data_IF_597691945774
#
_entry.id   IF_597691945774
#
_cell.length_a   1.000
_cell.length_b   1.000
_cell.length_c   1.000
_cell.angle_alpha   90.00
_cell.angle_beta   90.00
_cell.angle_gamma   90.00
#
_symmetry.space_group_name_H-M   'P 1'
#
loop_
_entity.id
_entity.type
_entity.pdbx_description
1 polymer ?
#
# COMPACT_ATOMS: atom_id res chain seq x y z
N UNK A 1 -21.96 65.40 -4.56
CA UNK A 1 -21.26 65.19 -3.18
C UNK A 1 -21.21 63.49 -2.92
N UNK A 2 -21.86 62.78 -3.27
CA UNK A 2 -22.21 61.28 -2.70
C UNK A 2 -21.12 60.31 -3.50
N UNK A 3 -20.36 60.36 -4.42
CA UNK A 3 -19.94 59.39 -4.95
C UNK A 3 -18.22 59.02 -4.54
N UNK A 4 -17.88 60.19 -3.77
CA UNK A 4 -16.28 60.01 -3.20
C UNK A 4 -16.33 59.01 -1.92
N UNK A 5 -17.42 59.38 -0.90
CA UNK A 5 -18.14 58.80 0.33
C UNK A 5 -18.25 57.28 0.17
N UNK A 6 -18.62 57.14 -0.85
CA UNK A 6 -19.16 55.46 -1.01
C UNK A 6 -17.72 54.85 -2.06
N UNK A 7 -17.01 55.25 -2.29
CA UNK A 7 -15.92 55.04 -2.64
C UNK A 7 -14.56 54.50 -1.93
N UNK A 8 -14.83 55.67 -0.49
CA UNK A 8 -13.98 55.81 0.41
C UNK A 8 -14.13 54.13 1.29
N UNK A 9 -15.63 54.21 1.40
CA UNK A 9 -16.38 53.35 2.47
C UNK A 9 -15.98 51.71 1.38
N UNK A 10 -16.26 51.23 0.32
CA UNK A 10 -15.54 50.42 -0.79
C UNK A 10 -14.28 50.12 -0.17
N UNK A 11 -13.32 51.12 -0.71
CA UNK A 11 -11.92 50.83 -0.33
C UNK A 11 -11.48 50.31 0.92
N UNK A 12 -12.07 50.81 2.06
CA UNK A 12 -11.62 50.57 3.25
C UNK A 12 -12.68 49.11 3.70
N UNK A 13 -13.63 49.16 3.03
CA UNK A 13 -14.17 47.08 3.32
C UNK A 13 -13.12 46.53 2.85
N UNK A 14 -12.90 46.55 1.41
CA UNK A 14 -11.85 46.00 0.76
C UNK A 14 -10.55 45.71 1.55
N UNK A 15 -9.86 46.84 1.88
CA UNK A 15 -8.44 46.77 2.83
C UNK A 15 -8.46 45.80 3.95
N UNK A 16 -9.89 46.10 4.63
CA UNK A 16 -9.91 44.61 5.35
C UNK A 16 -10.09 43.10 5.96
N UNK A 17 -11.03 43.33 4.19
CA UNK A 17 -11.16 41.92 3.73
C UNK A 17 -9.70 41.16 3.70
N UNK A 18 -8.41 42.53 2.93
CA UNK A 18 -7.57 41.93 2.27
C UNK A 18 -6.63 41.71 3.72
N UNK A 19 -6.43 42.54 4.31
CA UNK A 19 -6.12 42.24 5.48
C UNK A 19 -6.70 41.08 6.33
N UNK A 20 -7.48 40.83 7.09
CA UNK A 20 -8.53 39.30 7.54
C UNK A 20 -7.57 38.33 6.57
N UNK A 21 -8.01 38.17 5.14
CA UNK A 21 -7.36 37.42 4.51
C UNK A 21 -6.10 37.07 4.73
N UNK A 22 -4.83 38.18 4.63
CA UNK A 22 -3.69 37.89 5.16
C UNK A 22 -3.29 37.05 6.24
N UNK A 23 -3.87 38.07 7.43
CA UNK A 23 -4.17 37.30 8.55
C UNK A 23 -4.63 35.38 8.82
N UNK A 24 -5.39 35.23 7.90
CA UNK A 24 -5.66 33.78 7.92
C UNK A 24 -4.60 33.28 7.48
N UNK A 25 -4.40 33.49 5.82
CA UNK A 25 -3.07 32.91 5.38
C UNK A 25 -1.65 32.80 6.06
N UNK A 26 -1.39 34.12 7.24
CA UNK A 26 -0.14 33.93 7.93
C UNK A 26 -0.75 32.53 9.53
N UNK A 27 -2.08 32.49 9.65
CA UNK A 27 -1.56 31.84 10.91
C UNK A 27 -2.05 29.93 10.27
N UNK A 28 -2.14 29.89 8.69
CA UNK A 28 -2.99 28.74 8.35
C UNK A 28 -1.80 28.09 8.01
N UNK A 29 -0.72 28.40 7.05
CA UNK A 29 0.19 28.42 6.61
C UNK A 29 1.14 27.37 7.78
N UNK A 30 1.69 28.23 9.00
CA UNK A 30 2.29 27.49 9.78
C UNK A 30 1.72 26.44 10.30
N UNK A 31 0.08 26.73 10.83
CA UNK A 31 -0.20 25.63 11.15
C UNK A 31 -0.56 24.13 10.70
N UNK A 32 -0.97 24.08 8.74
CA UNK A 32 -0.67 23.59 7.88
C UNK A 32 0.80 22.46 8.02
N UNK A 33 1.56 23.44 7.91
CA UNK A 33 3.38 22.83 8.75
C UNK A 33 3.31 21.81 9.83
N UNK A 34 3.01 22.34 10.80
CA UNK A 34 2.57 22.14 11.72
C UNK A 34 2.13 20.71 11.69
N UNK A 35 0.77 20.43 11.43
CA UNK A 35 0.28 19.48 11.32
C UNK A 35 0.89 18.58 10.23
N UNK A 36 1.42 18.99 9.34
CA UNK A 36 2.21 18.00 8.38
C UNK A 36 3.63 17.75 8.97
N UNK A 37 4.14 18.13 10.00
CA UNK A 37 5.32 17.55 10.46
C UNK A 37 5.17 16.37 12.02
N UNK A 38 3.60 17.04 12.49
CA UNK A 38 3.21 15.88 13.60
C UNK A 38 2.91 14.64 13.31
N UNK A 39 4.16 13.80 13.43
CA UNK A 39 3.65 12.02 13.05
C UNK A 39 4.70 11.83 13.92
N UNK A 40 3.92 10.31 14.09
CA UNK A 40 4.70 9.60 15.32
C UNK A 40 6.19 8.72 14.92
N UNK A 41 6.48 8.26 15.49
CA UNK A 41 8.12 7.55 14.89
C UNK A 41 8.31 5.97 15.09
N UNK A 42 8.81 5.32 13.87
CA UNK A 42 9.04 3.69 14.13
C UNK A 42 9.66 3.85 15.91
N UNK A 43 10.42 4.48 16.60
CA UNK A 43 10.80 4.26 17.95
C UNK A 43 9.46 4.51 18.95
N UNK A 44 8.42 5.16 18.58
CA UNK A 44 7.31 4.81 19.59
C UNK A 44 6.38 3.84 19.08
N UNK A 45 6.76 2.78 18.61
CA UNK A 45 5.73 1.96 18.16
C UNK A 45 6.48 0.65 19.17
N UNK A 46 5.28 -0.01 20.38
CA UNK A 46 6.02 -1.01 21.10
C UNK A 46 5.20 -2.05 20.59
N UNK A 47 6.29 -2.50 19.18
CA UNK A 47 6.41 -3.73 18.89
C UNK A 47 7.90 -3.98 18.59
N UNK A 48 7.97 -5.61 18.36
CA UNK A 48 9.29 -5.75 18.12
C UNK A 48 9.85 -5.51 16.77
N UNK A 49 10.70 -4.79 16.63
CA UNK A 49 10.87 -5.10 14.59
C UNK A 49 11.46 -6.40 14.52
N UNK A 50 11.45 -7.06 13.54
CA UNK A 50 11.55 -8.41 13.17
C UNK A 50 12.87 -8.57 12.68
N UNK A 51 13.86 -9.52 13.48
CA UNK A 51 15.13 -9.43 13.49
C UNK A 51 15.71 -10.69 12.24
N UNK A 52 16.56 -10.36 11.08
CA UNK A 52 17.24 -11.09 10.56
C UNK A 52 18.00 -12.18 11.01
N UNK A 53 17.16 -13.02 10.95
CA UNK A 53 17.91 -14.52 10.82
C UNK A 53 18.87 -15.23 9.82
N UNK A 54 19.78 -15.85 10.34
CA UNK A 54 20.56 -16.44 9.13
C UNK A 54 19.48 -17.21 8.05
N UNK A 55 19.57 -17.23 7.10
CA UNK A 55 18.91 -17.38 5.95
C UNK A 55 19.37 -18.92 5.95
N UNK A 56 19.26 -20.00 5.99
CA UNK A 56 19.59 -21.34 5.49
C UNK A 56 19.00 -21.51 4.09
N UNK A 57 19.58 -22.96 3.42
CA UNK A 57 19.14 -23.59 2.31
C UNK A 57 17.80 -24.16 2.61
N UNK A 58 17.08 -23.44 1.81
CA UNK A 58 15.34 -23.89 2.11
C UNK A 58 14.76 -22.92 2.99
N UNK A 59 14.74 -22.36 3.04
CA UNK A 59 13.83 -21.31 3.98
C UNK A 59 13.52 -20.34 2.44
N UNK A 60 11.95 -20.17 3.18
CA UNK A 60 11.54 -19.15 2.44
C UNK A 60 11.98 -17.64 3.18
N UNK A 61 12.46 -16.61 2.50
CA UNK A 61 11.98 -15.27 3.17
C UNK A 61 11.06 -14.49 2.69
N UNK A 62 10.93 -13.34 2.87
CA UNK A 62 9.99 -11.84 2.74
C UNK A 62 10.97 -10.49 2.82
N UNK A 63 11.01 -9.92 1.55
CA UNK A 63 11.88 -8.77 2.08
C UNK A 63 10.46 -7.76 1.74
N UNK A 64 10.47 -6.88 2.85
CA UNK A 64 9.38 -5.74 2.80
C UNK A 64 10.28 -4.90 2.13
N UNK A 65 9.42 -3.66 1.32
CA UNK A 65 9.92 -2.82 0.20
C UNK A 65 9.41 -1.28 0.47
N UNK A 66 8.11 -1.73 1.22
CA UNK A 66 7.81 -0.05 1.48
C UNK A 66 6.28 -0.68 1.11
N UNK A 67 5.17 0.32 1.42
CA UNK A 67 3.51 -0.04 1.82
C UNK A 67 3.31 -1.47 1.48
N UNK A 68 3.24 -2.30 0.79
CA UNK A 68 2.58 -3.64 0.23
C UNK A 68 3.63 -4.04 -0.57
N UNK A 69 4.88 -3.34 -1.10
CA UNK A 69 5.83 -4.22 -1.69
C UNK A 69 6.52 -5.45 -1.15
N UNK A 70 6.38 -6.41 -1.17
CA UNK A 70 6.93 -7.67 -0.40
C UNK A 70 8.22 -8.59 -1.86
N UNK A 71 9.15 -8.91 -1.59
CA UNK A 71 9.46 -9.73 -2.30
C UNK A 71 9.96 -11.19 -1.46
N UNK A 72 9.00 -12.23 -2.31
CA UNK A 72 8.92 -13.53 -2.01
C UNK A 72 10.55 -14.33 -2.33
N UNK A 73 11.15 -15.10 -1.91
CA UNK A 73 12.06 -15.54 -2.39
C UNK A 73 12.73 -16.82 -1.53
N UNK A 74 12.58 -17.99 -2.36
CA UNK A 74 12.99 -19.44 -1.72
C UNK A 74 14.36 -20.02 -2.22
N UNK A 75 14.96 -18.92 -2.66
CA UNK A 75 16.40 -19.28 -3.27
C UNK A 75 16.75 -19.83 -4.73
N UNK A 76 15.37 -20.00 -5.61
CA UNK A 76 15.35 -20.45 -6.47
C UNK A 76 14.16 -19.86 -7.53
N UNK A 77 12.99 -19.56 -6.86
CA UNK A 77 12.09 -18.52 -7.40
C UNK A 77 11.46 -17.33 -6.75
N UNK A 78 11.32 -16.52 -7.21
CA UNK A 78 11.09 -15.20 -6.72
C UNK A 78 9.29 -14.66 -7.25
N UNK A 79 8.48 -14.48 -6.00
CA UNK A 79 7.23 -13.41 -6.41
C UNK A 79 7.26 -12.01 -5.88
N UNK A 80 6.83 -11.51 -6.51
CA UNK A 80 6.98 -9.80 -6.03
C UNK A 80 5.60 -9.75 -6.22
N UNK A 81 5.03 -8.82 -4.60
CA UNK A 81 3.76 -8.38 -4.55
C UNK A 81 3.74 -6.76 -5.18
N UNK A 82 2.98 -6.04 -5.41
CA UNK A 82 2.82 -4.62 -6.38
C UNK A 82 4.62 -4.44 -6.97
N UNK A 83 5.35 -3.84 -5.79
CA UNK A 83 6.14 -3.55 -7.01
C UNK A 83 6.42 -1.87 -6.26
N UNK A 84 6.11 -0.96 -5.72
CA UNK A 84 5.75 0.18 -5.96
C UNK A 84 6.90 0.72 -5.41
N UNK A 85 7.78 1.63 -5.97
CA UNK A 85 9.54 1.81 -5.96
C UNK A 85 9.52 3.15 -6.42
N UNK A 86 8.64 3.47 -7.45
CA UNK A 86 8.94 5.30 -7.92
C UNK A 86 8.86 6.41 -7.01
N UNK A 87 8.00 6.13 -6.22
CA UNK A 87 7.57 6.99 -4.94
C UNK A 87 7.54 8.24 -5.36
N UNK A 88 6.66 9.00 -5.84
CA UNK A 88 6.21 10.10 -6.06
C UNK A 88 5.71 11.33 -5.01
N UNK A 89 6.82 12.21 -5.09
CA UNK A 89 6.63 13.17 -4.03
C UNK A 89 5.31 13.63 -3.67
N UNK A 90 4.72 14.48 -2.59
CA UNK A 90 3.49 14.59 -2.36
C UNK A 90 3.09 15.83 -3.36
N UNK A 91 3.66 16.91 -3.58
CA UNK A 91 3.57 17.90 -4.48
C UNK A 91 2.82 17.52 -5.29
N UNK A 92 2.91 16.12 -6.16
CA UNK A 92 2.96 15.40 -7.57
C UNK A 92 1.95 15.25 -6.96
N UNK A 93 1.31 14.40 -5.71
CA UNK A 93 -0.38 14.23 -5.84
C UNK A 93 -1.07 15.10 -5.53
N UNK A 94 -0.60 16.36 -4.68
CA UNK A 94 -1.62 17.33 -4.45
C UNK A 94 -1.92 18.23 -5.77
N UNK A 95 -0.82 18.35 -6.55
CA UNK A 95 -1.34 19.16 -7.91
C UNK A 95 -1.02 18.14 -8.88
N UNK A 96 -2.26 17.19 -8.37
CA UNK A 96 -2.27 16.12 -9.87
C UNK A 96 -1.47 16.24 -10.76
N UNK A 97 -0.46 16.57 -10.58
CA UNK A 97 1.03 15.77 -11.52
C UNK A 97 0.48 14.96 -12.18
N UNK A 98 1.45 14.22 -13.39
CA UNK A 98 1.15 13.00 -13.99
C UNK A 98 2.43 12.09 -13.60
N UNK A 99 2.05 11.06 -12.99
CA UNK A 99 2.43 10.45 -12.55
C UNK A 99 3.42 9.31 -13.60
N UNK A 100 4.40 8.91 -12.90
CA UNK A 100 5.20 7.65 -14.13
C UNK A 100 6.09 6.47 -13.18
N UNK A 101 7.24 5.68 -13.99
CA UNK A 101 7.70 4.50 -13.14
C UNK A 101 9.12 5.47 -13.25
N UNK A 102 9.48 5.44 -12.19
CA UNK A 102 11.25 6.06 -12.11
C UNK A 102 12.17 4.90 -12.72
N UNK A 103 12.95 4.83 -13.31
CA UNK A 103 13.23 4.63 -14.35
C UNK A 103 14.88 3.67 -13.72
N UNK A 104 15.29 4.93 -13.00
CA UNK A 104 16.44 4.74 -11.85
C UNK A 104 16.01 3.99 -10.66
N UNK A 105 15.10 4.55 -9.71
CA UNK A 105 14.89 3.56 -8.60
C UNK A 105 14.60 2.42 -8.89
N UNK A 106 13.73 2.07 -9.78
CA UNK A 106 13.79 0.31 -10.13
C UNK A 106 14.39 -0.34 -10.64
N UNK A 107 15.72 0.25 -11.19
CA UNK A 107 17.01 -0.51 -11.58
C UNK A 107 17.60 -0.66 -10.71
N UNK A 108 18.28 0.52 -9.73
CA UNK A 108 18.57 0.07 -8.48
C UNK A 108 17.80 -0.76 -7.36
N UNK A 109 16.42 -0.20 -7.41
CA UNK A 109 15.90 -1.47 -6.60
C UNK A 109 15.83 -3.29 -6.83
N UNK A 110 15.68 -3.21 -8.32
CA UNK A 110 15.95 -4.85 -8.97
C UNK A 110 17.61 -5.27 -8.49
N UNK A 111 18.86 -4.52 -8.99
CA UNK A 111 19.89 -4.85 -8.63
C UNK A 111 20.58 -4.81 -6.80
N UNK A 112 20.05 -3.76 -5.87
CA UNK A 112 20.17 -4.14 -4.95
C UNK A 112 19.27 -5.31 -3.88
N UNK A 113 18.27 -5.86 -4.21
CA UNK A 113 16.97 -6.95 -3.85
C UNK A 113 17.50 -8.19 -4.56
N UNK A 114 18.27 -7.97 -5.91
CA UNK A 114 18.69 -8.71 -6.46
C UNK A 114 17.46 -9.84 -7.05
N UNK A 115 16.23 -9.04 -7.76
CA UNK A 115 15.12 -9.42 -8.57
C UNK A 115 16.02 -10.11 -10.00
N UNK A 116 16.61 -11.11 -9.64
CA UNK A 116 16.96 -11.59 -10.97
C UNK A 116 15.80 -12.82 -11.45
N UNK A 117 15.18 -13.19 -10.79
CA UNK A 117 14.24 -15.23 -10.11
C UNK A 117 13.38 -14.13 -10.53
N UNK A 118 12.07 -13.59 -10.98
CA UNK A 118 11.27 -12.71 -10.26
C UNK A 118 9.92 -13.86 -11.86
N UNK A 119 9.17 -14.11 -11.14
CA UNK A 119 8.67 -15.71 -12.13
C UNK A 119 7.21 -14.84 -11.95
N UNK A 120 6.58 -14.23 -10.95
CA UNK A 120 5.54 -13.39 -11.09
C UNK A 120 5.37 -12.23 -10.32
N UNK A 121 4.37 -10.79 -10.93
CA UNK A 121 4.12 -9.86 -9.93
C UNK A 121 2.59 -9.82 -9.75
N UNK A 122 2.25 -9.58 -8.55
CA UNK A 122 0.80 -9.79 -8.20
C UNK A 122 0.69 -7.97 -7.82
N UNK A 123 -0.24 -7.66 -8.44
CA UNK A 123 -0.50 -6.01 -7.48
C UNK A 123 -2.00 -6.39 -6.88
N UNK A 124 -1.97 -6.09 -5.66
CA UNK A 124 -2.78 -6.00 -4.11
C UNK A 124 -4.34 -5.65 -5.31
N UNK A 125 -4.35 -4.31 -5.86
CA UNK A 125 -4.84 -3.90 -6.60
C UNK A 125 -4.93 -2.85 -7.61
N UNK A 126 -5.30 -1.98 -8.29
CA UNK A 126 -5.28 -0.60 -9.46
C UNK A 126 -4.85 0.34 -8.93
N UNK A 127 -4.87 0.58 -7.87
CA UNK A 127 -4.02 1.98 -7.37
C UNK A 127 -2.77 2.10 -7.51
N UNK A 128 -2.13 3.26 -7.84
CA UNK A 128 -1.03 4.12 -8.30
C UNK A 128 0.32 3.33 -7.25
N UNK A 129 -0.01 3.30 -5.97
CA UNK A 129 0.87 3.02 -5.08
C UNK A 129 1.11 1.21 -4.79
N UNK A 130 0.58 0.84 -5.89
CA UNK A 130 0.31 -0.81 -6.00
C UNK A 130 0.88 -1.45 -7.42
N UNK A 131 0.41 -0.52 -8.65
CA UNK A 131 0.17 -1.32 -10.00
C UNK A 131 1.01 0.04 -10.74
N UNK A 132 2.14 1.15 -10.43
CA UNK A 132 2.05 2.27 -11.16
C UNK A 132 3.53 1.78 -11.78
N UNK A 133 4.56 0.76 -11.16
CA UNK A 133 5.77 0.63 -11.40
C UNK A 133 5.69 -0.79 -12.31
N UNK A 134 4.47 -2.23 -11.93
CA UNK A 134 4.95 -3.01 -12.62
C UNK A 134 4.62 -3.63 -13.66
N UNK A 135 4.36 -2.55 -15.06
CA UNK A 135 4.79 -3.03 -16.14
C UNK A 135 6.21 -2.46 -16.69
N UNK A 136 6.63 -1.83 -15.32
CA UNK A 136 7.92 -1.30 -15.98
C UNK A 136 9.25 -2.00 -15.29
N UNK A 137 8.80 -2.60 -14.03
CA UNK A 137 9.48 -3.91 -13.52
C UNK A 137 9.35 -5.52 -14.36
N UNK A 138 8.07 -5.79 -15.08
CA UNK A 138 7.89 -6.14 -15.81
C UNK A 138 8.72 -6.89 -17.13
N UNK A 139 8.92 -5.85 -17.74
CA UNK A 139 9.68 -5.65 -18.95
C UNK A 139 11.28 -5.59 -18.56
N UNK A 140 11.47 -5.59 -17.81
CA UNK A 140 12.61 -5.88 -17.47
C UNK A 140 13.08 -7.54 -16.67
N UNK A 141 12.12 -8.12 -15.84
CA UNK A 141 12.30 -9.43 -15.48
C UNK A 141 11.31 -10.28 -16.76
N UNK A 142 11.04 -10.22 -17.51
CA UNK A 142 10.47 -10.84 -18.22
C UNK A 142 8.86 -11.87 -16.96
N UNK A 143 8.95 -11.24 -15.70
CA UNK A 143 7.78 -12.15 -14.87
C UNK A 143 7.01 -12.10 -15.50
N UNK A 144 5.76 -13.04 -15.06
CA UNK A 144 4.11 -13.02 -15.65
C UNK A 144 3.66 -11.85 -14.71
N UNK A 145 2.76 -11.16 -15.35
CA UNK A 145 1.87 -10.54 -14.33
C UNK A 145 0.49 -11.14 -14.05
N UNK A 146 0.36 -11.37 -12.89
CA UNK A 146 -1.58 -12.02 -12.10
C UNK A 146 -2.14 -10.73 -12.10
N UNK A 147 -3.57 -10.25 -13.19
CA UNK A 147 -3.84 -8.68 -12.60
C UNK A 147 -5.66 -9.20 -13.05
N UNK A 148 -6.01 -8.34 -12.47
CA UNK A 148 -7.45 -8.12 -13.02
C UNK A 148 -7.39 -7.09 -14.11
N UNK A 149 -9.30 -6.87 -15.07
CA UNK A 149 -8.89 -6.19 -16.12
C UNK A 149 -8.46 -4.83 -15.89
N UNK A 150 -8.67 -4.58 -14.69
CA UNK A 150 -8.56 -2.75 -14.38
C UNK A 150 -7.09 -2.60 -14.58
N UNK A 151 -6.41 -3.49 -13.53
CA UNK A 151 -4.39 -3.60 -13.77
C UNK A 151 -4.18 -4.00 -15.08
N UNK A 152 -4.73 -5.27 -16.26
CA UNK A 152 -4.60 -5.48 -17.56
C UNK A 152 -4.28 -4.09 -18.14
N UNK A 153 -5.08 -3.22 -18.10
CA UNK A 153 -5.86 -1.60 -18.88
C UNK A 153 -4.19 -0.86 -18.81
N UNK A 154 -3.80 -0.97 -17.65
CA UNK A 154 -2.79 -0.13 -16.98
C UNK A 154 -1.00 -1.06 -17.56
N UNK A 155 -1.28 -1.93 -17.36
CA UNK A 155 0.13 -2.99 -17.83
C UNK A 155 0.54 -2.27 -19.54
N UNK A 156 -0.96 -3.06 -20.00
CA UNK A 156 -0.72 -2.68 -21.86
C UNK A 156 -0.72 -1.36 -21.95
N UNK A 157 -0.89 -0.41 -21.21
CA UNK A 157 -0.16 0.94 -21.71
C UNK A 157 1.37 1.09 -21.38
N UNK A 158 2.14 -0.15 -20.39
CA UNK A 158 3.23 -0.06 -20.87
C UNK A 158 4.10 -0.77 -21.13
N UNK A 159 3.23 -1.34 -22.14
CA UNK A 159 4.26 -1.85 -23.43
C UNK A 159 4.26 -3.47 -23.10
N UNK A 160 3.80 -3.80 -21.62
CA UNK A 160 3.79 -4.89 -21.70
C UNK A 160 3.39 -5.92 -22.73
N UNK A 161 4.08 -7.53 -22.89
CA UNK A 161 3.69 -8.31 -23.97
C UNK A 161 1.97 -9.16 -23.48
N UNK A 162 1.37 -9.58 -24.12
CA UNK A 162 -0.16 -10.02 -23.44
C UNK A 162 0.62 -11.64 -23.28
N UNK A 163 0.99 -12.08 -23.86
CA UNK A 163 1.98 -13.23 -23.07
C UNK A 163 2.61 -13.25 -21.72
N UNK A 164 2.61 -12.15 -20.88
CA UNK A 164 3.82 -12.23 -19.68
C UNK A 164 2.39 -11.81 -18.41
N UNK A 165 0.90 -11.29 -19.59
CA UNK A 165 -0.38 -11.01 -18.69
C UNK A 165 -1.44 -12.07 -17.96
N UNK A 166 -1.43 -12.99 -17.65
CA UNK A 166 -2.94 -13.72 -16.34
C UNK A 166 -3.54 -13.03 -15.94
N UNK A 167 -4.85 -12.89 -16.84
CA UNK A 167 -6.28 -12.56 -16.12
C UNK A 167 -6.20 -13.67 -14.92
N UNK A 168 -6.92 -13.19 -13.56
CA UNK A 168 -7.07 -14.29 -12.85
C UNK A 168 -8.08 -13.67 -12.12
N UNK A 169 -9.15 -14.23 -11.71
CA UNK A 169 -10.48 -14.46 -11.03
C UNK A 169 -10.66 -14.71 -9.06
N UNK A 170 -11.73 -15.07 -8.64
CA UNK A 170 -11.65 -15.27 -7.14
C UNK A 170 -11.53 -16.66 -7.60
N UNK A 171 -10.52 -17.25 -6.16
CA UNK A 171 -10.21 -18.86 -6.08
C UNK A 171 -9.01 -18.91 -7.21
N UNK A 172 -8.50 -18.47 -8.29
CA UNK A 172 -7.81 -18.90 -9.01
C UNK A 172 -6.37 -19.44 -8.38
N UNK A 173 -5.83 -20.59 -8.68
CA UNK A 173 -4.02 -20.59 -7.97
C UNK A 173 -3.66 -21.02 -9.02
N UNK A 174 -2.40 -20.42 -9.29
CA UNK A 174 -0.99 -20.51 -10.03
C UNK A 174 0.19 -20.41 -9.72
N UNK A 175 0.74 -21.86 -10.12
CA UNK A 175 2.01 -22.03 -9.76
C UNK A 175 3.53 -21.69 -10.43
N UNK A 176 4.25 -21.28 -9.12
CA UNK A 176 6.19 -20.64 -10.06
C UNK A 176 6.75 -20.97 -8.92
N UNK A 177 7.72 -22.20 -9.66
CA UNK A 177 7.89 -23.01 -8.95
C UNK A 177 7.64 -23.99 -7.96
N UNK A 178 8.28 -23.94 -7.18
CA UNK A 178 7.30 -24.66 -5.44
C UNK A 178 6.35 -23.15 -4.80
N UNK A 179 6.22 -22.03 -5.12
CA UNK A 179 4.83 -20.85 -4.84
C UNK A 179 3.74 -21.40 -5.51
N UNK A 180 2.56 -21.15 -4.78
CA UNK A 180 1.32 -21.81 -5.18
C UNK A 180 0.99 -20.31 -4.79
N UNK A 181 0.48 -19.60 -5.71
CA UNK A 181 -0.33 -18.18 -5.83
C UNK A 181 -1.90 -18.36 -5.57
N UNK A 182 -2.57 -17.94 -4.25
CA UNK A 182 -4.47 -18.30 -4.64
C UNK A 182 -4.62 -17.02 -4.25
N UNK A 183 -5.66 -16.10 -5.63
CA UNK A 183 -6.48 -15.07 -5.27
C UNK A 183 -7.63 -15.11 -4.67
N UNK A 184 -8.10 -14.55 -3.28
CA UNK A 184 -9.55 -14.54 -3.04
C UNK A 184 -9.95 -13.06 -2.95
N UNK A 185 -10.85 -12.77 -3.42
CA UNK A 185 -11.54 -11.65 -3.41
C UNK A 185 -11.66 -10.62 -2.24
N UNK A 186 -11.31 -9.23 -2.02
CA UNK A 186 -11.16 -8.53 -1.30
C UNK A 186 -11.79 -7.31 -1.84
N UNK A 187 -11.64 -6.52 -0.87
CA UNK A 187 -12.28 -4.95 -1.37
C UNK A 187 -10.91 -4.24 -0.91
N UNK A 188 -11.13 -2.78 -1.62
CA UNK A 188 -10.38 -1.89 -1.48
C UNK A 188 -10.47 -0.90 0.04
N UNK A 189 -9.56 -0.80 0.81
CA UNK A 189 -9.78 0.37 2.32
C UNK A 189 -11.26 1.43 1.72
N UNK A 190 -12.07 1.45 2.83
CA UNK A 190 -13.38 2.23 2.42
C UNK A 190 -12.53 4.09 2.62
N UNK A 191 -12.94 4.58 1.52
CA UNK A 191 -12.00 5.74 1.45
C UNK A 191 -13.38 6.93 1.47
N UNK A 192 -13.07 7.56 2.13
CA UNK A 192 -14.64 8.94 2.58
C UNK A 192 -14.15 9.67 0.80
N UNK A 193 -13.36 9.04 0.37
CA UNK A 193 -13.43 10.89 -1.03
C UNK A 193 -13.93 9.17 -2.36
N UNK A 194 -13.89 7.59 -2.45
CA UNK A 194 -13.87 7.06 -3.49
C UNK A 194 -15.38 6.44 -3.09
N UNK A 195 -16.00 6.81 -2.17
CA UNK A 195 -17.62 5.73 -1.94
C UNK A 195 -18.46 6.18 -3.48
N UNK A 196 -18.23 6.95 -4.46
CA UNK A 196 -18.70 6.60 -5.30
C UNK A 196 -18.59 5.89 -6.05
N UNK A 197 -19.31 4.83 -5.67
CA UNK A 197 -19.12 3.51 -6.67
C UNK A 197 -18.85 3.62 -8.16
N UNK A 198 -19.56 4.48 -8.59
CA UNK A 198 -20.09 4.98 -10.30
C UNK A 198 -18.95 5.56 -10.56
N UNK A 199 -17.62 5.68 -10.11
CA UNK A 199 -16.51 6.55 -11.18
C UNK A 199 -15.33 5.09 -10.55
N UNK A 200 -15.57 4.23 -10.20
CA UNK A 200 -14.38 3.23 -9.68
C UNK A 200 -14.40 2.46 -10.79
N UNK A 201 -15.16 2.20 -11.68
CA UNK A 201 -14.82 1.24 -12.38
C UNK A 201 -14.40 1.22 -14.07
N UNK A 202 -13.82 2.55 -14.65
CA UNK A 202 -13.93 2.63 -15.68
C UNK A 202 -12.40 3.32 -15.42
N UNK A 203 -10.77 2.44 -15.68
CA UNK A 203 -9.67 2.44 -16.38
C UNK A 203 -10.37 3.11 -17.70
N UNK A 204 -9.78 4.31 -18.29
CA UNK A 204 -10.09 4.25 -19.71
C UNK A 204 -9.07 3.21 -20.57
N UNK A 205 -9.40 2.99 -21.75
CA UNK A 205 -8.33 1.95 -22.32
C UNK A 205 -6.81 3.17 -22.96
N UNK A 206 -7.14 4.60 -23.06
CA UNK A 206 -6.23 5.19 -23.74
C UNK A 206 -5.47 6.05 -22.54
N UNK A 207 -5.51 4.97 -21.01
CA UNK A 207 -4.70 5.77 -20.10
C UNK A 207 -3.11 5.88 -20.68
N UNK A 208 -2.17 6.75 -20.60
CA UNK A 208 -1.16 7.17 -21.47
C UNK A 208 -0.03 6.78 -20.02
N UNK A 209 0.99 6.59 -20.49
CA UNK A 209 1.76 6.17 -19.38
C UNK A 209 2.18 7.07 -18.26
N UNK A 210 1.59 7.96 -18.26
CA UNK A 210 2.03 9.51 -17.14
C UNK A 210 0.33 10.02 -17.32
N UNK A 211 -0.24 9.75 -15.88
CA UNK A 211 -1.56 10.21 -15.64
C UNK A 211 -1.35 10.86 -14.29
N UNK A 212 -2.47 11.53 -13.86
CA UNK A 212 -2.43 11.61 -12.01
C UNK A 212 -3.35 11.03 -11.59
N UNK A 213 -3.00 11.24 -10.27
CA UNK A 213 -3.17 9.83 -9.23
C UNK A 213 -4.92 9.69 -8.95
N UNK A 214 -5.37 10.59 -9.21
CA UNK A 214 -6.80 10.75 -9.65
C UNK A 214 -7.52 10.42 -10.35
N UNK A 215 -6.79 9.28 -11.78
CA UNK A 215 -7.35 8.09 -12.88
C UNK A 215 -6.55 7.13 -12.43
N UNK A 216 -6.21 6.68 -11.33
CA UNK A 216 -6.21 5.36 -11.06
C UNK A 216 -6.72 5.09 -10.39
N UNK A 217 -8.05 4.54 -10.95
CA UNK A 217 -9.37 3.82 -10.07
C UNK A 217 -8.91 2.46 -10.23
N UNK A 218 -9.13 2.41 -8.36
CA UNK A 218 -9.57 0.95 -7.86
C UNK A 218 -10.45 0.00 -7.86
N UNK A 219 -10.42 -1.03 -8.74
CA UNK A 219 -11.66 -1.57 -8.98
C UNK A 219 -11.53 -3.59 -7.34
N UNK A 220 -11.09 -4.14 -8.21
CA UNK A 220 -10.79 -5.52 -7.53
C UNK A 220 -9.68 -5.32 -6.81
N UNK A 221 -9.82 -5.82 -5.61
CA UNK A 221 -8.67 -6.12 -4.36
C UNK A 221 -8.30 -7.56 -4.16
N UNK A 222 -7.31 -8.24 -4.02
CA UNK A 222 -7.03 -9.26 -3.63
C UNK A 222 -6.32 -9.26 -1.65
N UNK A 223 -6.94 -10.09 -1.21
CA UNK A 223 -6.48 -11.30 -0.54
C UNK A 223 -5.63 -12.19 -0.76
N UNK A 224 -3.94 -12.07 -0.88
CA UNK A 224 -3.19 -13.10 -1.70
C UNK A 224 -2.45 -14.06 -1.09
N UNK A 225 -2.62 -15.43 -1.29
CA UNK A 225 -2.21 -16.70 -0.14
C UNK A 225 -1.37 -17.19 -1.07
N UNK A 226 -0.32 -16.82 -0.27
CA UNK A 226 1.23 -17.68 -1.46
C UNK A 226 1.15 -18.67 -0.46
N UNK A 227 1.04 -20.03 -1.01
CA UNK A 227 1.72 -21.46 -0.48
C UNK A 227 2.52 -21.75 -0.91
N UNK A 228 3.65 -22.55 -0.36
CA UNK A 228 4.85 -23.27 -0.66
C UNK A 228 5.15 -24.59 0.16
N UNK A 229 5.67 -25.48 0.37
CA UNK A 229 6.21 -26.82 0.73
C UNK A 229 6.38 -26.54 2.45
N UNK A 230 6.79 -25.37 2.74
CA UNK A 230 7.48 -25.17 3.90
C UNK A 230 6.34 -24.39 4.65
N UNK A 231 5.44 -24.03 4.41
CA UNK A 231 4.43 -23.00 5.13
C UNK A 231 3.73 -22.17 3.99
N UNK A 232 2.71 -21.38 4.52
CA UNK A 232 1.66 -20.17 3.78
C UNK A 232 1.95 -19.01 4.38
N UNK A 233 2.14 -17.81 3.50
CA UNK A 233 1.65 -16.34 3.50
C UNK A 233 0.53 -15.87 3.25
N UNK A 234 -0.38 -15.56 4.19
CA UNK A 234 -1.32 -14.22 3.33
C UNK A 234 -0.92 -13.15 3.75
N UNK A 235 -1.00 -12.27 2.23
CA UNK A 235 -0.55 -10.66 2.04
C UNK A 235 -2.24 -10.27 2.02
N UNK A 236 -2.47 -9.27 3.02
CA UNK A 236 -3.78 -8.45 3.10
C UNK A 236 -2.99 -6.72 2.97
N UNK A 237 -3.05 -6.75 1.37
CA UNK A 237 -3.03 -5.33 1.35
C UNK A 237 -3.56 -3.89 1.51
N UNK A 238 -4.82 -4.41 1.65
CA UNK A 238 -5.43 -3.10 1.76
C UNK A 238 -6.65 -3.75 2.73
N UNK A 239 -6.74 -1.90 3.76
CA UNK A 239 -7.17 -2.21 4.86
C UNK A 239 -9.02 -2.69 4.87
N UNK A 240 -9.21 -3.26 4.24
CA UNK A 240 -10.41 -3.91 3.86
C UNK A 240 -11.08 -5.30 4.00
N UNK A 241 -12.43 -6.24 3.95
CA UNK A 241 -12.39 -7.41 4.04
C UNK A 241 -13.76 -8.17 3.64
N UNK A 242 -14.15 -9.29 2.58
CA UNK A 242 -14.89 -9.55 2.83
C UNK A 242 -15.74 -10.41 4.03
N UNK A 243 -16.57 -10.36 4.28
CA UNK A 243 -17.04 -11.50 6.02
C UNK A 243 -17.24 -12.72 5.27
N UNK A 244 -16.05 -13.70 6.02
CA UNK A 244 -16.26 -15.31 5.70
C UNK A 244 -15.46 -14.98 4.43
N UNK A 245 -14.86 -14.90 3.32
CA UNK A 245 -13.92 -14.84 2.70
C UNK A 245 -12.59 -16.18 3.02
N UNK A 246 -11.87 -15.40 4.22
CA UNK A 246 -11.28 -16.22 4.55
C UNK A 246 -11.45 -17.16 5.66
N UNK A 247 -12.68 -17.57 5.94
CA UNK A 247 -12.96 -18.40 6.84
C UNK A 247 -12.24 -20.19 6.84
N UNK A 248 -11.91 -20.19 5.27
CA UNK A 248 -11.37 -21.63 4.80
C UNK A 248 -9.80 -21.85 4.64
N UNK A 249 -9.56 -20.63 4.68
CA UNK A 249 -7.79 -19.92 4.51
C UNK A 249 -6.94 -20.63 6.08
N UNK A 250 -5.90 -21.31 6.04
CA UNK A 250 -5.03 -21.24 6.91
C UNK A 250 -4.00 -20.79 6.81
N UNK A 251 -3.19 -20.02 7.43
CA UNK A 251 -1.85 -19.42 6.98
C UNK A 251 -0.88 -19.42 8.48
N UNK A 252 0.25 -19.75 8.07
CA UNK A 252 1.41 -19.46 9.38
C UNK A 252 1.61 -18.07 9.37
N UNK A 253 1.58 -17.29 8.30
CA UNK A 253 2.05 -15.46 8.45
C UNK A 253 1.08 -14.78 8.07
N UNK A 254 0.65 -13.48 8.26
CA UNK A 254 -0.02 -12.62 7.58
C UNK A 254 0.95 -11.24 7.31
N UNK A 255 0.78 -10.59 6.85
CA UNK A 255 1.24 -9.41 5.86
C UNK A 255 0.31 -8.77 5.93
N UNK A 256 0.08 -8.14 7.28
CA UNK A 256 -1.26 -7.18 7.06
C UNK A 256 -1.25 -5.42 6.76
N UNK A 257 -1.54 -4.91 5.97
CA UNK A 257 -1.66 -3.43 5.74
C UNK A 257 -2.95 -2.59 6.52
N UNK A 258 -2.22 -2.00 7.48
CA UNK A 258 -2.50 -1.01 8.04
C UNK A 258 -2.90 0.22 8.00
N UNK A 259 -2.73 0.72 6.50
CA UNK A 259 -2.89 2.20 6.37
C UNK A 259 -3.92 2.87 6.69
N UNK A 260 -4.78 3.83 6.92
CA UNK A 260 -5.95 4.78 7.16
C UNK A 260 -6.56 3.75 8.44
N UNK A 261 -6.15 2.66 8.82
CA UNK A 261 -6.71 1.45 9.66
C UNK A 261 -7.48 2.72 10.81
N UNK A 262 -6.53 3.40 11.37
CA UNK A 262 -6.88 4.42 12.36
C UNK A 262 -8.09 5.52 12.54
N UNK A 263 -8.23 5.96 11.01
CA UNK A 263 -8.94 6.76 10.53
C UNK A 263 -10.97 5.79 10.50
N UNK A 264 -10.99 4.59 11.06
CA UNK A 264 -11.82 3.94 11.27
C UNK A 264 -12.55 3.58 12.61
N UNK A 265 -13.85 3.23 12.77
CA UNK A 265 -13.97 2.87 14.72
C UNK A 265 -12.92 1.78 14.87
N UNK A 266 -13.16 1.61 16.09
CA UNK A 266 -12.18 0.51 16.58
C UNK A 266 -13.34 -0.72 16.89
N UNK A 267 -14.51 -0.84 16.24
CA UNK A 267 -15.17 -2.26 16.31
C UNK A 267 -14.87 -2.44 14.93
N UNK A 268 -14.65 -1.64 13.64
CA UNK A 268 -14.09 -2.12 12.54
C UNK A 268 -13.15 -2.29 12.13
N UNK A 269 -11.81 -1.84 13.22
CA UNK A 269 -10.65 -2.76 13.30
C UNK A 269 -10.60 -3.86 14.04
N UNK A 270 -11.41 -3.74 15.06
CA UNK A 270 -11.86 -5.53 15.41
C UNK A 270 -12.26 -6.49 14.41
N UNK A 271 -13.45 -5.75 13.68
CA UNK A 271 -13.74 -7.04 12.76
C UNK A 271 -12.50 -7.03 11.69
N UNK A 272 -12.02 -6.21 10.88
CA UNK A 272 -10.80 -6.51 10.20
C UNK A 272 -9.85 -7.50 10.96
N UNK A 273 -9.24 -7.01 12.07
CA UNK A 273 -8.36 -7.88 12.68
C UNK A 273 -8.86 -9.71 12.34
N UNK A 274 -10.40 -9.60 13.29
CA UNK A 274 -10.79 -10.90 13.22
C UNK A 274 -10.99 -11.34 12.12
N UNK A 275 -11.18 -10.73 10.59
CA UNK A 275 -11.99 -11.74 9.87
C UNK A 275 -10.13 -11.83 8.74
N UNK A 276 -9.63 -11.01 8.99
CA UNK A 276 -8.12 -11.72 8.09
C UNK A 276 -7.20 -12.55 9.21
N UNK A 277 -6.95 -11.96 10.44
CA UNK A 277 -6.09 -12.61 11.23
C UNK A 277 -6.78 -14.28 11.98
N UNK A 278 -7.80 -13.57 12.86
CA UNK A 278 -8.86 -14.58 13.38
C UNK A 278 -8.97 -15.60 12.93
N UNK A 279 -9.68 -15.66 11.60
CA UNK A 279 -9.86 -16.60 10.58
C UNK A 279 -9.05 -17.61 10.13
N UNK A 280 -8.19 -16.85 9.49
CA UNK A 280 -7.09 -17.45 9.24
C UNK A 280 -5.75 -18.15 10.22
N UNK A 281 -6.18 -17.98 11.62
CA UNK A 281 -5.32 -18.85 12.43
C UNK A 281 -3.87 -18.60 12.77
N UNK A 282 -3.23 -17.42 11.57
CA UNK A 282 -2.24 -16.94 11.80
C UNK A 282 -1.34 -16.57 13.32
N UNK A 283 -0.28 -17.29 13.78
CA UNK A 283 1.08 -17.63 14.64
C UNK A 283 1.41 -16.31 14.50
N UNK A 284 2.11 -15.66 13.56
CA UNK A 284 2.72 -14.35 12.62
C UNK A 284 2.11 -13.23 12.27
N UNK A 285 2.32 -12.19 12.63
CA UNK A 285 1.76 -11.25 11.89
C UNK A 285 2.90 -10.03 11.57
N UNK A 286 2.84 -9.37 10.47
CA UNK A 286 3.96 -8.17 10.26
C UNK A 286 2.55 -7.22 9.69
N UNK A 287 3.23 -5.97 10.36
CA UNK A 287 2.68 -4.74 10.07
C UNK A 287 3.12 -4.48 8.74
N UNK A 288 2.65 -4.26 7.82
CA UNK A 288 3.05 -3.48 6.65
C UNK A 288 1.92 -2.09 6.02
N UNK A 289 2.37 -1.42 5.17
CA UNK A 289 1.67 -0.22 4.67
C UNK A 289 1.09 0.44 6.06
N UNK A 290 2.31 0.39 6.04
CA UNK A 290 2.45 2.03 7.54
C UNK A 290 3.26 3.07 7.19
N UNK A 291 4.14 3.24 6.37
CA UNK A 291 5.06 4.21 5.77
C UNK A 291 4.52 4.55 4.99
N UNK A 292 4.85 6.42 5.06
CA UNK A 292 4.14 7.31 3.97
C UNK A 292 5.05 6.92 2.82
N UNK A 293 4.06 7.14 1.75
CA UNK A 293 4.31 6.58 0.58
C UNK A 293 4.62 7.72 -0.23
N UNK A 294 4.86 8.75 0.25
CA UNK A 294 5.41 10.09 -0.57
C UNK A 294 6.70 10.75 -0.25
N UNK A 295 7.52 9.70 0.73
CA UNK A 295 8.72 9.68 1.29
C UNK A 295 9.59 9.14 0.03
N UNK A 296 10.74 9.08 -0.50
CA UNK A 296 11.50 8.85 -1.16
C UNK A 296 11.79 7.02 -1.15
N UNK A 297 12.02 6.04 -1.82
CA UNK A 297 12.11 5.10 -1.86
C UNK A 297 13.38 4.54 -0.79
N UNK A 298 13.06 3.65 0.43
CA UNK A 298 14.21 3.44 1.71
C UNK A 298 13.65 4.04 2.80
N UNK A 299 13.38 5.55 2.54
CA UNK A 299 12.42 5.98 3.91
C UNK A 299 10.91 5.42 4.52
N UNK A 300 11.59 4.98 5.24
CA UNK A 300 10.01 4.67 6.35
C UNK A 300 9.67 5.54 7.42
N UNK A 301 9.14 6.78 7.04
CA UNK A 301 8.90 7.38 8.18
C UNK A 301 7.41 7.39 7.94
N UNK A 302 6.79 7.28 9.35
CA UNK A 302 5.13 7.31 9.22
C UNK A 302 4.43 8.05 8.92
N UNK A 303 3.23 8.31 8.33
CA UNK A 303 2.36 9.37 7.74
C UNK A 303 2.14 10.74 8.45
N UNK A 304 2.10 11.75 8.65
CA UNK A 304 1.36 12.59 9.53
C UNK A 304 0.23 12.32 10.06
N UNK A 305 0.02 12.55 11.72
CA UNK A 305 -0.65 11.73 12.67
C UNK A 305 -2.07 12.33 12.16
N UNK A 306 -2.20 13.65 11.65
CA UNK A 306 -3.53 13.89 10.90
C UNK A 306 -4.18 13.73 9.33
N UNK A 307 -3.10 12.47 8.90
CA UNK A 307 -3.74 12.17 7.98
C UNK A 307 -4.10 10.19 8.09
N UNK A 308 -3.09 9.80 9.43
CA UNK A 308 -2.94 8.72 9.56
C UNK A 308 -1.98 8.10 11.02
N UNK A 309 -2.55 8.12 11.88
CA UNK A 309 -2.37 7.58 12.97
C UNK A 309 -1.58 6.39 13.35
N UNK A 310 -0.45 6.15 12.75
CA UNK A 310 0.19 4.23 12.82
C UNK A 310 0.19 3.83 13.91
N UNK A 311 0.66 5.31 15.09
CA UNK A 311 1.16 4.84 16.66
C UNK A 311 0.11 4.37 17.01
N UNK A 312 -1.22 5.25 16.88
CA UNK A 312 -2.21 4.65 17.89
C UNK A 312 -2.88 3.46 17.13
N UNK A 313 -3.12 2.85 15.73
CA UNK A 313 -3.23 1.84 15.01
C UNK A 313 -2.20 0.75 15.76
N UNK A 314 -1.18 0.61 15.69
CA UNK A 314 -0.36 -0.32 15.77
C UNK A 314 -0.71 -0.25 17.66
N UNK A 315 -1.14 0.25 18.18
CA UNK A 315 -0.85 -0.16 19.99
C UNK A 315 -2.62 -0.75 19.80
N UNK A 316 -3.84 -0.51 19.13
CA UNK A 316 -4.33 -1.04 19.25
C UNK A 316 -4.49 -2.93 18.61
N UNK A 317 -3.85 -3.02 17.66
CA UNK A 317 -3.50 -4.00 16.87
C UNK A 317 -2.46 -5.25 17.96
N UNK A 318 -1.86 -4.62 18.52
CA UNK A 318 -0.79 -4.84 19.86
C UNK A 318 -1.97 -5.51 20.53
N UNK A 319 -2.67 -4.53 21.49
CA UNK A 319 -3.94 -5.06 22.53
C UNK A 319 -4.89 -6.50 21.82
N UNK A 320 -5.33 -6.48 20.75
CA UNK A 320 -5.64 -7.46 20.02
C UNK A 320 -5.07 -8.45 19.56
N UNK A 321 -3.65 -8.53 19.60
CA UNK A 321 -3.04 -9.72 19.37
C UNK A 321 -2.58 -10.57 21.23
N UNK A 322 -2.48 -9.55 21.77
CA UNK A 322 -2.29 -9.88 23.28
C UNK A 322 -3.52 -10.39 24.11
N UNK A 323 -4.76 -10.21 23.58
CA UNK A 323 -6.65 -10.47 24.55
C UNK A 323 -7.49 -11.64 23.69
N UNK A 324 -6.33 -12.28 22.76
CA UNK A 324 -6.97 -12.99 21.57
C UNK A 324 -6.88 -14.06 22.57
N UNK A 325 -7.78 -15.41 21.68
CA UNK A 325 -7.54 -16.70 22.65
C UNK A 325 -6.10 -17.61 22.24
N UNK A 326 -5.54 -17.02 21.42
CA UNK A 326 -4.54 -17.50 20.81
C UNK A 326 -3.14 -16.42 20.93
N UNK A 327 -2.19 -16.41 21.32
CA UNK A 327 -0.89 -15.76 21.15
C UNK A 327 -0.44 -15.20 19.85
N UNK A 328 -0.68 -14.40 19.50
CA UNK A 328 -0.06 -13.86 18.37
C UNK A 328 1.03 -12.93 18.70
N UNK A 329 2.07 -13.95 18.25
CA UNK A 329 3.43 -12.41 17.59
C UNK A 329 3.20 -11.64 16.12
N UNK A 330 2.95 -10.42 16.84
CA UNK A 330 2.90 -9.56 16.22
C UNK A 330 3.93 -8.64 15.66
N UNK A 331 4.81 -8.39 14.60
CA UNK A 331 6.16 -7.68 14.04
C UNK A 331 6.08 -6.16 13.40
N UNK A 332 7.01 -5.46 13.40
CA UNK A 332 7.42 -4.53 12.25
C UNK A 332 8.41 -5.09 11.30
N UNK A 333 8.40 -5.24 10.04
CA UNK A 333 9.48 -5.41 9.53
C UNK A 333 10.40 -4.28 9.20
N UNK A 334 11.52 -4.86 8.76
CA UNK A 334 12.39 -3.57 8.19
C UNK A 334 12.73 -3.63 6.96
N UNK A 335 12.73 -2.49 6.64
CA UNK A 335 12.78 -1.87 4.82
C UNK A 335 13.63 -2.89 4.39
N UNK A 336 13.94 -3.34 3.34
CA UNK A 336 15.12 -4.12 2.98
C UNK A 336 15.36 -5.33 3.60
N UNK A 337 14.91 -5.68 4.56
CA UNK A 337 15.40 -6.53 5.08
C UNK A 337 14.90 -7.95 5.47
N UNK A 338 15.48 -9.29 4.77
CA UNK A 338 15.12 -10.33 5.14
C UNK A 338 13.97 -10.96 5.89
N UNK A 339 13.10 -11.07 5.87
CA UNK A 339 12.50 -12.10 7.05
C UNK A 339 12.33 -13.86 7.25
N UNK A 340 13.26 -14.47 6.94
CA UNK A 340 12.59 -16.15 7.50
C UNK A 340 10.84 -16.34 7.78
N UNK A 341 10.78 -16.96 6.86
CA UNK A 341 9.15 -16.94 7.40
C UNK A 341 8.62 -18.55 7.53
N UNK A 342 9.60 -19.27 6.84
CA UNK A 342 9.42 -20.79 7.03
C UNK A 342 10.50 -21.37 6.29
#
# INVERSE_FOLDING_TARGET
>A
MGYGKRMKKVFFWLKRTAIGLAGAVLVSIPAGIWLWQDRGSIEDIDLRIAETTRVDTNTVTATWLGTTTLLFDDGETQILIDGFISRPNILDIIFHQPLAPDAANINYAMDEFRMRRLAAIIPVHSHHHHAMDVGAIANRSSASIIATNSTIKIVRNFGVPDDQIIFASNDDSLRFGKFTVTLITSRSAPNSFDDNDLLATFIPDSLRQSVACTRWHKTDSWSILISHPNGTTLVQGSTNFIEGALAKTKTDVVMLGVAGLNNKSLQYAKDYWQQVVGQTRAKRVYVIHHDDFTQPFGQTKLFPNVLDDVVATVQFLNEFARTGEEQINIQLPSFGQRLVLY
#
